data_IF_140286539629
#
_entry.id   IF_140286539629
#
_cell.length_a   1.000
_cell.length_b   1.000
_cell.length_c   1.000
_cell.angle_alpha   90.00
_cell.angle_beta   90.00
_cell.angle_gamma   90.00
#
_symmetry.space_group_name_H-M   'P 1'
#
loop_
_entity.id
_entity.type
_entity.pdbx_description
1 polymer ?
#
# COMPACT_ATOMS: atom_id res chain seq x y z
N UNK A 1 -4.18 -12.96 10.66
CA UNK A 1 -4.29 -12.28 9.50
C UNK A 1 -3.24 -11.51 9.85
N UNK A 2 -3.11 -11.26 8.64
CA UNK A 2 -1.42 -9.85 8.28
C UNK A 2 -2.28 -8.22 8.21
N UNK A 3 -1.62 -7.33 8.87
CA UNK A 3 -1.69 -6.25 8.76
C UNK A 3 -0.74 -5.43 8.13
N UNK A 4 -0.67 -4.59 7.76
CA UNK A 4 0.61 -3.63 6.74
C UNK A 4 -0.05 -2.41 7.03
N UNK A 5 1.52 -1.69 7.14
CA UNK A 5 0.66 -0.15 7.43
C UNK A 5 2.43 0.04 6.35
N UNK A 6 1.98 0.32 5.47
CA UNK A 6 2.87 1.55 4.48
C UNK A 6 3.47 2.71 4.53
N UNK A 7 3.62 3.00 5.18
CA UNK A 7 4.08 4.94 5.00
C UNK A 7 4.48 5.22 3.90
N UNK A 8 4.27 6.22 3.03
CA UNK A 8 4.56 7.22 1.62
C UNK A 8 5.09 8.49 2.17
N UNK A 9 6.09 9.36 2.00
CA UNK A 9 6.43 10.42 1.45
C UNK A 9 6.44 10.97 -0.28
N UNK A 10 5.57 11.79 -0.75
CA UNK A 10 5.29 11.63 -1.81
C UNK A 10 6.25 12.75 -2.19
N UNK A 11 6.58 12.94 -3.44
CA UNK A 11 7.12 14.73 -3.83
C UNK A 11 5.56 15.45 -4.28
N UNK A 12 5.89 16.62 -3.39
CA UNK A 12 4.49 17.38 -4.11
C UNK A 12 4.68 17.29 -5.56
N UNK A 13 5.44 18.00 -6.25
CA UNK A 13 5.55 17.66 -8.28
C UNK A 13 5.19 16.65 -8.50
N UNK A 14 5.16 15.56 -8.16
CA UNK A 14 4.65 14.02 -8.81
C UNK A 14 3.70 13.58 -7.51
N UNK A 15 2.95 14.06 -7.32
CA UNK A 15 1.28 13.97 -6.00
C UNK A 15 0.45 13.46 -6.96
N UNK A 16 0.08 14.45 -7.76
CA UNK A 16 -0.77 14.22 -9.27
C UNK A 16 -0.55 12.06 -9.92
N UNK A 17 0.66 11.91 -10.43
CA UNK A 17 1.21 11.50 -10.73
C UNK A 17 1.00 9.74 -10.08
N UNK A 18 1.66 9.74 -8.71
CA UNK A 18 1.27 8.98 -7.74
C UNK A 18 -0.16 8.35 -7.59
N UNK A 19 -0.73 9.20 -7.66
CA UNK A 19 -2.40 9.26 -7.01
C UNK A 19 -3.10 8.40 -8.50
N UNK A 20 -2.39 8.72 -9.34
CA UNK A 20 -3.40 8.14 -10.61
C UNK A 20 -2.58 6.03 -10.79
N UNK A 21 -0.99 6.52 -10.30
CA UNK A 21 -1.02 4.93 -10.45
C UNK A 21 -1.48 4.42 -9.14
N UNK A 22 -1.53 5.22 -7.95
CA UNK A 22 -2.27 3.44 -6.92
C UNK A 22 -3.98 3.94 -7.04
N UNK A 23 -4.54 4.28 -8.12
CA UNK A 23 -5.74 4.31 -8.59
C UNK A 23 -5.76 2.18 -9.26
N UNK A 24 -4.39 2.63 -10.03
CA UNK A 24 -4.61 0.81 -10.48
C UNK A 24 -4.09 -0.02 -9.83
N UNK A 25 -2.91 0.55 -8.55
CA UNK A 25 -2.29 -1.20 -7.95
C UNK A 25 -3.85 -1.46 -6.79
N UNK A 26 -4.51 -0.23 -6.39
CA UNK A 26 -5.67 -0.43 -5.22
C UNK A 26 -6.35 -1.36 -6.24
N UNK A 27 -7.09 -0.91 -7.31
CA UNK A 27 -7.90 -1.99 -8.03
C UNK A 27 -7.61 -3.14 -8.31
N UNK A 28 -6.41 -3.48 -8.87
CA UNK A 28 -5.74 -4.67 -8.84
C UNK A 28 -5.04 -5.82 -7.13
N UNK A 29 -4.64 -4.90 -7.01
CA UNK A 29 -4.78 -5.62 -5.58
C UNK A 29 -5.92 -5.88 -4.88
N UNK A 30 -7.38 -5.42 -4.82
CA UNK A 30 -8.47 -5.74 -3.83
C UNK A 30 -8.92 -7.15 -4.82
N UNK A 31 -8.70 -7.60 -6.31
CA UNK A 31 -8.75 -8.51 -7.07
C UNK A 31 -8.40 -9.83 -6.22
N UNK A 32 -7.07 -9.58 -5.74
CA UNK A 32 -6.63 -10.93 -5.23
C UNK A 32 -6.79 -11.80 -4.15
N UNK A 33 -7.30 -12.67 -4.50
CA UNK A 33 -8.08 -13.65 -3.35
C UNK A 33 -7.83 -13.48 -1.97
N UNK A 34 -6.38 -13.12 -1.64
CA UNK A 34 -6.27 -12.94 -0.29
C UNK A 34 -5.85 -12.08 0.23
N UNK A 35 -6.95 -10.90 -0.28
CA UNK A 35 -6.55 -9.47 0.29
C UNK A 35 -8.05 -9.26 1.08
N UNK A 36 -8.12 -8.67 1.87
CA UNK A 36 -9.01 -8.36 2.79
C UNK A 36 -9.34 -7.33 3.03
N UNK A 37 -8.55 -6.09 2.63
CA UNK A 37 -8.76 -4.79 2.72
C UNK A 37 -7.41 -3.85 1.91
N UNK A 38 -7.17 -2.95 1.27
CA UNK A 38 -6.66 -2.28 0.84
C UNK A 38 -6.50 -0.79 0.57
N UNK A 39 -6.47 0.05 1.44
CA UNK A 39 -7.23 1.28 1.29
C UNK A 39 -5.56 2.21 1.58
N UNK A 40 -5.64 3.28 0.69
CA UNK A 40 -4.70 4.46 0.36
C UNK A 40 -5.75 5.61 1.65
N UNK A 41 -4.52 5.83 2.62
CA UNK A 41 -5.16 6.93 3.94
C UNK A 41 -3.93 8.18 3.57
N UNK A 42 -4.62 9.11 3.48
CA UNK A 42 -3.77 10.38 3.78
C UNK A 42 -3.44 11.02 5.09
N UNK A 43 -2.87 11.41 5.40
CA UNK A 43 -2.46 12.37 6.38
C UNK A 43 -2.98 13.73 6.87
N UNK A 44 -3.88 14.20 7.57
CA UNK A 44 -4.11 15.65 7.83
C UNK A 44 -3.47 16.23 8.08
N UNK A 45 -2.48 15.96 8.99
CA UNK A 45 -1.32 16.84 9.48
C UNK A 45 -0.06 17.16 8.68
N UNK A 46 0.38 16.16 7.95
CA UNK A 46 1.92 16.35 7.62
C UNK A 46 0.95 16.28 5.73
N UNK A 47 1.34 17.26 5.21
CA UNK A 47 1.57 17.17 3.45
C UNK A 47 2.21 16.31 2.59
N UNK A 48 1.59 15.63 1.85
CA UNK A 48 2.30 14.60 1.02
C UNK A 48 2.65 13.65 1.78
N UNK A 49 1.73 13.07 2.65
CA UNK A 49 2.15 12.01 3.39
C UNK A 49 0.68 11.11 3.76
N UNK A 50 1.05 9.95 2.66
CA UNK A 50 0.25 8.95 2.92
C UNK A 50 0.61 7.39 3.51
N UNK A 51 -0.58 6.49 3.93
CA UNK A 51 -0.27 5.46 4.48
C UNK A 51 -0.88 4.51 4.11
N UNK A 52 -0.74 3.40 3.29
CA UNK A 52 -1.14 2.49 2.58
C UNK A 52 -1.63 0.89 3.60
N UNK A 53 -2.74 1.07 3.99
CA UNK A 53 -3.85 0.21 5.58
C UNK A 53 -4.10 -1.12 4.77
N UNK A 54 -3.60 -2.17 4.89
CA UNK A 54 -3.72 -3.48 4.36
C UNK A 54 -4.05 -4.15 5.56
N UNK A 55 -4.99 -5.42 4.68
CA UNK A 55 -5.17 -6.65 5.61
C UNK A 55 -5.19 -7.76 4.64
N UNK A 56 -4.82 -8.70 5.22
CA UNK A 56 -4.22 -9.67 4.49
C UNK A 56 -4.77 -11.29 5.13
N UNK A 57 -5.64 -12.33 4.54
CA UNK A 57 -5.73 -13.21 5.49
C UNK A 57 -4.54 -13.72 5.84
N UNK A 58 -3.30 -14.57 5.44
CA UNK A 58 -2.33 -15.15 5.97
C UNK A 58 -0.95 -14.44 5.24
N UNK A 59 0.14 -14.75 5.37
CA UNK A 59 1.65 -14.30 4.80
C UNK A 59 1.85 -14.94 3.59
N UNK A 60 1.10 -16.23 3.30
CA UNK A 60 1.13 -16.45 1.70
C UNK A 60 0.51 -15.60 0.90
N UNK A 61 -0.50 -14.74 1.63
CA UNK A 61 -1.07 -13.77 0.40
C UNK A 61 -0.15 -12.63 0.18
N UNK A 62 0.16 -12.42 1.46
CA UNK A 62 0.95 -11.31 0.84
C UNK A 62 2.47 -11.64 -0.18
N UNK A 63 3.10 -12.55 0.21
CA UNK A 63 4.03 -13.41 -0.90
C UNK A 63 3.27 -13.13 -2.27
N UNK A 64 2.13 -13.51 -2.42
CA UNK A 64 1.52 -13.69 -3.60
C UNK A 64 1.62 -12.18 -4.15
N UNK A 65 1.19 -11.36 -3.22
CA UNK A 65 0.73 -9.78 -3.74
C UNK A 65 2.17 -9.08 -3.82
N UNK A 66 3.30 -9.42 -3.10
CA UNK A 66 4.70 -9.03 -3.70
C UNK A 66 5.41 -9.80 -5.03
N UNK A 67 4.79 -10.74 -5.38
CA UNK A 67 5.47 -11.50 -6.46
C UNK A 67 4.08 -11.25 -7.76
N UNK A 68 3.27 -10.01 -7.46
CA UNK A 68 2.06 -9.42 -8.69
C UNK A 68 3.11 -8.67 -9.55
N UNK A 69 2.33 -8.12 -10.61
CA UNK A 69 3.16 -8.27 -11.94
C UNK A 69 3.00 -6.75 -11.75
N UNK A 70 1.12 -6.53 -10.94
CA UNK A 70 1.33 -4.77 -10.71
C UNK A 70 1.62 -4.41 -9.17
N UNK A 71 2.12 -5.38 -8.23
CA UNK A 71 2.81 -4.77 -7.53
C UNK A 71 4.05 -4.10 -8.00
N UNK A 72 5.26 -5.13 -8.43
CA UNK A 72 6.11 -4.75 -8.92
C UNK A 72 6.61 -3.88 -10.23
N UNK A 73 5.16 -3.62 -10.85
CA UNK A 73 5.04 -2.22 -11.21
C UNK A 73 4.84 -1.30 -10.92
N UNK A 74 4.38 -1.14 -9.64
CA UNK A 74 4.53 0.21 -8.60
C UNK A 74 5.44 0.05 -7.91
N UNK A 75 5.98 -0.94 -7.72
CA UNK A 75 7.47 -0.31 -7.05
C UNK A 75 8.45 0.33 -7.86
N UNK A 76 8.59 -0.23 -9.08
CA UNK A 76 9.58 0.14 -10.10
C UNK A 76 9.42 1.68 -10.55
N UNK A 77 7.95 2.11 -10.41
CA UNK A 77 7.14 3.64 -11.09
C UNK A 77 7.79 4.43 -9.60
N UNK A 78 7.26 3.55 -8.33
CA UNK A 78 7.43 4.47 -7.05
C UNK A 78 8.49 5.40 -7.29
N UNK A 79 9.96 5.19 -8.18
CA UNK A 79 11.57 5.66 -7.30
C UNK A 79 10.72 7.09 -7.53
N UNK A 80 10.09 7.45 -8.63
CA UNK A 80 10.03 9.10 -9.46
C UNK A 80 9.22 9.23 -8.46
N UNK A 81 8.63 8.93 -7.26
CA UNK A 81 7.16 9.37 -7.14
C UNK A 81 7.92 10.40 -5.23
N UNK A 82 8.76 9.03 -5.07
CA UNK A 82 8.86 8.47 -3.84
C UNK A 82 9.90 9.88 -3.18
N UNK A 83 9.87 10.97 -2.23
CA UNK A 83 10.48 11.53 -1.83
C UNK A 83 11.58 10.79 0.03
N UNK A 84 10.87 10.00 -0.09
CA UNK A 84 12.01 8.72 0.99
C UNK A 84 11.34 7.57 0.68
N UNK A 85 12.30 6.60 1.48
CA UNK A 85 12.09 5.39 1.26
C UNK A 85 11.21 4.97 2.34
N UNK A 86 10.23 4.21 1.09
CA UNK A 86 8.52 3.73 1.91
C UNK A 86 9.10 2.84 3.30
N UNK A 87 8.32 3.39 4.44
CA UNK A 87 9.02 2.29 5.72
C UNK A 87 7.29 1.75 5.69
N UNK A 88 7.46 0.37 6.05
CA UNK A 88 6.60 -0.72 5.99
C UNK A 88 6.51 -1.30 7.05
N UNK A 89 5.78 -1.29 8.06
CA UNK A 89 5.55 -2.08 9.28
C UNK A 89 4.41 -3.16 9.36
N UNK A 90 4.98 -4.24 9.28
CA UNK A 90 3.86 -5.79 9.69
C UNK A 90 3.60 -5.98 10.51
N UNK A 91 2.53 -6.56 10.75
CA UNK A 91 2.16 -7.24 12.28
C UNK A 91 0.65 -8.45 12.27
N UNK A 92 0.66 -9.17 12.78
CA UNK A 92 -0.08 -10.60 13.19
C UNK A 92 -0.80 -10.23 14.16
N UNK A 93 -2.21 -10.26 13.58
CA UNK A 93 -3.54 -10.01 14.36
C UNK A 93 -4.44 -10.49 14.25
N UNK A 94 -5.43 -10.29 15.04
CA UNK A 94 -6.73 -10.90 14.90
C UNK A 94 -8.33 -9.54 15.49
N UNK A 95 -9.41 -9.84 14.28
CA UNK A 95 -10.22 -9.02 14.94
C UNK A 95 -10.77 -8.94 16.03
N UNK A 96 -10.74 -8.09 17.04
CA UNK A 96 -11.64 -8.14 18.23
C UNK A 96 -13.08 -7.77 18.16
N UNK A 97 -13.72 -8.13 18.62
CA UNK A 97 -15.06 -8.04 18.63
C UNK A 97 -15.19 -6.85 20.40
N UNK A 98 -16.05 -6.01 20.23
CA UNK A 98 -16.16 -5.09 21.23
C UNK A 98 -17.79 -4.30 21.39
#
# INVERSE_FOLDING_TARGET
MIIIHAHLQVKPDQEQAFLEEVKALVSATRAEEGNISYDLMKNTELAHHYTMVELWKDVEATTTHNSSAHFKDFVQKSQAFMAAPINVNVFNGETVNR
#
